data_IF_141646432216
#
_entry.id   IF_141646432216
#
_cell.length_a   1.000
_cell.length_b   1.000
_cell.length_c   1.000
_cell.angle_alpha   90.00
_cell.angle_beta   90.00
_cell.angle_gamma   90.00
#
_symmetry.space_group_name_H-M   'P 1'
#
loop_
_entity.id
_entity.type
_entity.pdbx_description
1 polymer ?
#
# COMPACT_ATOMS: atom_id res chain seq x y z
N UNK A 1 -13.21 -4.07 -11.42
CA UNK A 1 -14.25 -4.97 -12.07
C UNK A 1 -15.68 -4.26 -11.47
N UNK A 2 -16.59 -4.03 -12.19
CA UNK A 2 -17.99 -3.43 -11.98
C UNK A 2 -18.51 -4.04 -10.93
N UNK A 3 -18.85 -5.73 -10.81
CA UNK A 3 -19.14 -6.22 -10.10
C UNK A 3 -18.95 -5.96 -8.67
N UNK A 4 -17.48 -5.85 -8.49
CA UNK A 4 -16.99 -5.83 -7.27
C UNK A 4 -17.26 -5.00 -6.37
N UNK A 5 -17.55 -3.55 -7.04
CA UNK A 5 -17.95 -2.13 -6.60
C UNK A 5 -19.27 -2.31 -5.57
N UNK A 6 -20.15 -3.28 -6.49
CA UNK A 6 -21.74 -3.18 -6.09
C UNK A 6 -21.96 -4.18 -4.97
N UNK A 7 -20.58 -5.50 -5.17
CA UNK A 7 -20.16 -6.41 -3.56
C UNK A 7 -19.70 -5.71 -2.46
N UNK A 8 -18.69 -4.36 -2.70
CA UNK A 8 -18.36 -3.33 -1.76
C UNK A 8 -19.54 -3.16 -0.84
N UNK A 9 -20.44 -2.01 -2.10
CA UNK A 9 -21.68 -1.64 -1.33
C UNK A 9 -22.67 -2.06 -0.61
N UNK A 10 -22.81 -3.94 -0.95
CA UNK A 10 -24.13 -4.69 -0.04
C UNK A 10 -23.52 -5.47 0.98
N UNK A 11 -22.21 -5.67 1.30
CA UNK A 11 -21.66 -6.25 2.37
C UNK A 11 -21.62 -4.68 3.52
N UNK A 12 -21.17 -3.11 2.99
CA UNK A 12 -21.51 -2.07 4.18
C UNK A 12 -22.93 -2.02 4.25
N UNK A 13 -23.74 -2.13 3.40
CA UNK A 13 -24.64 -2.01 3.34
C UNK A 13 -25.66 -3.16 4.34
N UNK A 14 -25.01 -3.93 4.70
CA UNK A 14 -25.29 -5.15 5.40
C UNK A 14 -24.70 -5.08 7.09
N UNK A 15 -23.92 -4.02 7.30
CA UNK A 15 -23.26 -3.61 8.32
C UNK A 15 -22.12 -4.24 8.38
N UNK A 16 -21.23 -5.05 6.93
CA UNK A 16 -19.58 -5.18 7.72
C UNK A 16 -18.53 -4.14 7.31
N UNK A 17 -17.52 -4.47 8.09
CA UNK A 17 -16.25 -3.53 8.16
C UNK A 17 -15.63 -4.13 6.41
N UNK A 18 -15.81 -3.12 5.96
CA UNK A 18 -15.36 -3.64 4.64
C UNK A 18 -13.66 -2.83 4.26
N UNK A 19 -12.68 -3.64 3.70
CA UNK A 19 -11.66 -3.18 3.23
C UNK A 19 -11.39 -3.91 1.67
N UNK A 20 -10.89 -3.05 1.08
CA UNK A 20 -10.32 -3.32 -0.19
C UNK A 20 -8.49 -2.96 -0.66
N UNK A 21 -8.51 -4.31 -0.59
CA UNK A 21 -6.63 -3.94 -1.22
C UNK A 21 -6.88 -4.25 -2.52
N UNK A 22 -6.00 -3.42 -3.51
CA UNK A 22 -5.82 -3.14 -4.83
C UNK A 22 -4.37 -2.63 -5.25
N UNK A 23 -4.12 -2.90 -6.34
CA UNK A 23 -2.74 -2.62 -7.56
C UNK A 23 -2.94 -0.66 -7.72
N UNK A 24 -4.01 -0.04 -7.38
CA UNK A 24 -3.53 0.74 -7.77
C UNK A 24 -3.79 1.54 -9.17
N UNK A 25 -3.80 0.66 -10.10
CA UNK A 25 -3.70 0.18 -11.47
C UNK A 25 -4.85 0.97 -12.10
N UNK A 26 -6.45 0.81 -11.79
CA UNK A 26 -7.35 1.31 -11.82
C UNK A 26 -7.87 2.56 -10.78
N UNK A 27 -9.20 3.03 -11.61
CA UNK A 27 -9.75 4.27 -11.13
C UNK A 27 -10.37 3.76 -9.85
N UNK A 28 -10.55 4.42 -8.54
CA UNK A 28 -10.58 3.81 -7.27
C UNK A 28 -11.99 4.76 -6.99
N UNK A 29 -12.13 5.93 -8.02
CA UNK A 29 -13.31 7.10 -7.52
C UNK A 29 -14.85 6.38 -7.40
N UNK A 30 -14.95 5.32 -7.73
CA UNK A 30 -15.96 4.26 -7.70
C UNK A 30 -16.42 3.59 -6.37
N UNK A 31 -15.40 3.31 -5.62
CA UNK A 31 -15.36 2.49 -4.67
C UNK A 31 -16.14 3.38 -3.47
N UNK A 32 -17.37 2.49 -2.89
CA UNK A 32 -18.26 2.81 -1.55
C UNK A 32 -17.15 3.60 -0.73
N UNK A 33 -17.67 4.60 -0.50
CA UNK A 33 -17.02 5.60 0.76
C UNK A 33 -16.73 5.59 2.03
N UNK A 34 -17.51 3.93 2.78
CA UNK A 34 -17.38 3.29 3.67
C UNK A 34 -16.57 2.60 3.60
N UNK A 35 -15.54 1.69 2.30
CA UNK A 35 -14.92 0.86 2.38
C UNK A 35 -13.61 1.10 3.00
N UNK A 36 -12.89 0.95 3.46
CA UNK A 36 -11.36 1.33 3.26
C UNK A 36 -10.48 0.31 2.47
N UNK A 37 -9.81 1.48 1.78
CA UNK A 37 -9.07 1.42 0.50
C UNK A 37 -7.40 1.27 0.99
N UNK A 38 -7.01 -0.35 0.75
CA UNK A 38 -5.12 -0.30 0.71
C UNK A 38 -4.84 -0.27 -0.54
N UNK A 39 -4.50 1.01 -0.78
CA UNK A 39 -3.68 1.52 -2.10
C UNK A 39 -1.95 0.76 -2.28
N UNK A 40 -2.09 -0.36 -3.29
CA UNK A 40 -0.46 -0.56 -3.68
C UNK A 40 0.23 0.77 -4.67
N UNK A 41 1.18 1.34 -4.23
CA UNK A 41 2.37 2.24 -5.18
C UNK A 41 3.45 1.25 -5.47
N UNK A 42 3.71 0.87 -6.67
CA UNK A 42 4.11 -0.16 -6.89
C UNK A 42 5.80 0.45 -7.41
N UNK A 43 6.47 0.28 -6.53
CA UNK A 43 8.50 0.79 -6.66
C UNK A 43 8.66 0.17 -8.10
N UNK A 44 9.66 0.98 -8.51
CA UNK A 44 10.72 0.84 -9.46
C UNK A 44 10.73 -0.79 -9.92
N UNK A 45 11.84 -1.24 -8.63
CA UNK A 45 12.25 -2.50 -8.25
C UNK A 45 11.02 -3.54 -8.67
N UNK A 46 10.18 -3.64 -8.62
CA UNK A 46 8.97 -4.07 -8.87
C UNK A 46 8.22 -4.53 -10.18
N UNK A 47 8.68 -3.68 -11.84
CA UNK A 47 9.14 -3.69 -12.87
C UNK A 47 7.31 -3.38 -13.23
N UNK A 48 6.71 -2.57 -12.16
CA UNK A 48 5.11 -2.00 -12.75
C UNK A 48 4.81 -0.59 -12.09
N UNK A 49 5.75 -0.24 -12.25
CA UNK A 49 5.56 1.12 -11.72
C UNK A 49 4.72 1.96 -12.74
N UNK A 50 4.93 1.79 -13.64
CA UNK A 50 4.29 2.28 -15.06
C UNK A 50 2.74 2.35 -15.13
N UNK A 51 2.41 1.58 -14.08
CA UNK A 51 1.18 1.19 -13.96
C UNK A 51 0.17 1.90 -12.72
N UNK A 52 1.08 2.44 -12.23
CA UNK A 52 0.53 3.56 -11.00
C UNK A 52 -0.77 4.36 -11.49
N UNK A 53 -1.94 4.43 -11.12
CA UNK A 53 -2.91 5.62 -11.73
C UNK A 53 -2.24 6.83 -10.53
N UNK A 54 -1.64 7.32 -10.70
CA UNK A 54 -1.40 8.80 -9.46
C UNK A 54 -2.73 9.39 -9.36
N UNK A 55 -3.49 9.27 -10.44
CA UNK A 55 -4.99 10.14 -10.11
C UNK A 55 -6.15 9.67 -8.96
N UNK A 56 -5.42 8.24 -8.25
CA UNK A 56 -6.02 7.75 -7.56
C UNK A 56 -5.58 8.33 -5.83
N UNK A 57 -4.19 9.22 -6.10
CA UNK A 57 -3.64 9.88 -5.08
C UNK A 57 -5.02 11.21 -3.99
N UNK A 58 -5.42 11.93 -4.79
CA UNK A 58 -5.87 12.90 -4.50
C UNK A 58 -7.04 12.38 -3.75
N UNK A 59 -7.89 10.80 -3.97
CA UNK A 59 -9.24 10.51 -3.57
C UNK A 59 -8.78 9.41 -2.46
N UNK A 60 -7.82 9.53 -2.04
CA UNK A 60 -7.20 8.93 -0.52
C UNK A 60 -8.16 9.97 0.76
N UNK A 61 -8.13 8.89 1.58
CA UNK A 61 -8.76 9.50 2.95
C UNK A 61 -8.52 8.95 4.17
N UNK A 62 -8.25 9.85 4.98
CA UNK A 62 -7.46 9.34 6.25
C UNK A 62 -8.09 7.81 6.68
N UNK A 63 -9.22 6.88 5.83
CA UNK A 63 -9.47 5.68 6.85
C UNK A 63 -8.52 4.72 5.83
N UNK A 64 -8.16 5.61 4.64
CA UNK A 64 -7.42 4.33 3.62
C UNK A 64 -5.73 4.16 4.12
N UNK A 65 -5.26 3.13 3.46
CA UNK A 65 -4.09 3.27 3.28
C UNK A 65 -2.63 3.50 2.09
N UNK A 66 -1.88 3.79 2.10
CA UNK A 66 -1.13 3.56 0.94
C UNK A 66 0.36 2.75 1.36
N UNK A 67 0.29 1.42 0.51
CA UNK A 67 1.58 0.50 0.83
C UNK A 67 2.75 0.32 -0.03
N UNK A 68 3.51 0.56 0.09
CA UNK A 68 4.95 0.49 -0.90
C UNK A 68 5.78 -1.06 -0.36
N UNK A 69 6.21 -1.64 -1.54
CA UNK A 69 6.56 -2.56 -1.14
C UNK A 69 8.30 -2.20 -1.82
N UNK A 70 9.54 -2.70 -0.94
CA UNK A 70 10.39 -2.02 -1.49
C UNK A 70 11.55 -3.31 -1.42
N UNK A 71 12.20 -3.50 -2.75
CA UNK A 71 13.47 -4.50 -2.54
C UNK A 71 14.52 -3.51 -2.58
N UNK A 72 14.75 -2.57 -2.36
CA UNK A 72 16.17 -1.94 -2.78
C UNK A 72 16.09 -0.48 -1.49
N UNK A 73 17.69 -0.22 -1.74
CA UNK A 73 17.78 1.17 -0.57
C UNK A 73 16.87 1.80 -2.21
N UNK A 74 17.40 2.11 -3.17
CA UNK A 74 16.87 2.71 -4.30
C UNK A 74 15.43 2.60 -4.49
N UNK A 75 14.64 1.67 -4.52
CA UNK A 75 13.20 1.87 -4.23
C UNK A 75 12.69 2.52 -2.98
N UNK A 76 13.38 2.89 -1.64
CA UNK A 76 12.99 3.76 -0.77
C UNK A 76 13.40 4.99 -0.64
N UNK A 77 14.70 5.17 -1.20
CA UNK A 77 14.63 6.88 -2.03
C UNK A 77 13.89 7.45 -2.97
N UNK A 78 13.34 6.37 -3.54
CA UNK A 78 12.42 6.62 -4.59
C UNK A 78 10.62 7.03 -3.96
N UNK A 79 11.05 5.52 -2.93
CA UNK A 79 9.08 6.38 -2.03
C UNK A 79 9.54 7.72 -1.15
N UNK A 80 10.69 7.65 -0.61
CA UNK A 80 10.86 9.37 0.09
C UNK A 80 10.91 10.35 -0.74
N UNK A 81 10.95 10.44 -1.62
CA UNK A 81 10.59 11.46 -2.96
C UNK A 81 9.06 11.16 -3.47
N UNK A 82 8.10 10.27 -3.22
CA UNK A 82 7.23 9.53 -3.86
C UNK A 82 6.20 10.73 -2.92
N UNK A 83 6.62 10.06 -1.42
CA UNK A 83 6.12 10.93 -0.07
C UNK A 83 6.28 12.43 0.28
N UNK A 84 6.94 12.79 -0.30
CA UNK A 84 7.25 14.24 -0.36
C UNK A 84 6.58 14.66 -1.12
N UNK A 85 6.76 15.02 -2.60
CA UNK A 85 6.20 15.30 -3.49
C UNK A 85 4.64 15.18 -3.62
N UNK A 86 3.98 14.37 -3.10
CA UNK A 86 2.49 13.93 -3.37
C UNK A 86 1.96 14.19 -1.74
N UNK A 87 2.70 14.63 -0.30
CA UNK A 87 2.14 15.16 0.80
C UNK A 87 1.68 13.76 1.22
N UNK A 88 1.60 12.34 1.05
CA UNK A 88 1.47 11.18 0.91
C UNK A 88 0.81 10.85 2.68
N UNK A 89 1.78 11.25 3.52
CA UNK A 89 1.54 11.25 4.94
C UNK A 89 0.87 12.33 5.41
N UNK A 90 0.23 12.83 5.11
CA UNK A 90 -1.05 13.88 5.06
C UNK A 90 -2.18 13.61 4.60
N UNK A 91 -2.32 12.77 4.13
CA UNK A 91 -3.37 12.27 3.43
C UNK A 91 -4.24 10.91 3.99
N UNK A 92 -3.00 10.02 3.88
CA UNK A 92 -3.64 8.42 4.62
C UNK A 92 -2.45 7.92 5.72
N UNK A 93 -2.59 7.04 5.98
CA UNK A 93 -1.49 6.08 6.83
C UNK A 93 -0.51 5.62 5.24
N UNK A 94 0.78 5.62 5.58
CA UNK A 94 1.47 4.98 4.68
C UNK A 94 2.18 3.48 5.13
N UNK A 95 2.13 2.86 4.46
CA UNK A 95 2.96 1.20 4.84
C UNK A 95 4.37 1.28 4.23
N UNK A 96 5.51 1.03 4.47
CA UNK A 96 6.83 0.57 4.07
C UNK A 96 6.72 -0.81 4.44
N UNK A 97 6.70 -2.06 3.43
CA UNK A 97 7.13 -2.74 3.12
C UNK A 97 8.43 -3.74 2.59
N UNK A 98 9.37 -4.63 3.15
CA UNK A 98 10.29 -5.25 2.28
C UNK A 98 9.55 -6.32 1.72
N UNK A 99 10.75 -6.00 0.41
CA UNK A 99 10.57 -7.83 -0.46
C UNK A 99 10.68 -8.54 0.57
N UNK A 100 10.60 -9.86 0.63
CA UNK A 100 10.77 -11.12 1.56
C UNK A 100 12.36 -11.19 0.36
N UNK A 101 13.54 -12.21 1.27
CA UNK A 101 15.16 -12.53 0.53
C UNK A 101 15.31 -11.12 0.12
N UNK A 102 14.92 -10.12 -0.60
CA UNK A 102 15.63 -9.12 -1.15
C UNK A 102 16.09 -8.27 -0.63
N UNK A 103 15.17 -7.64 0.50
CA UNK A 103 15.57 -6.48 1.22
C UNK A 103 15.32 -6.96 3.11
N UNK A 104 15.98 -6.23 3.87
CA UNK A 104 16.38 -7.45 4.91
C UNK A 104 15.08 -6.26 6.02
N UNK A 105 13.88 -6.49 7.01
CA UNK A 105 13.24 -5.78 7.38
C UNK A 105 14.33 -4.76 8.55
N UNK A 106 15.07 -5.03 8.89
CA UNK A 106 16.05 -4.14 9.60
C UNK A 106 16.82 -3.07 9.24
N UNK A 107 17.01 -3.22 8.03
CA UNK A 107 17.63 -2.16 7.00
C UNK A 107 16.48 -1.14 6.53
N UNK A 108 15.30 -1.90 6.81
CA UNK A 108 14.23 -0.91 6.26
C UNK A 108 13.48 -0.21 7.56
N UNK A 109 13.70 -0.85 8.74
CA UNK A 109 13.52 -0.18 9.90
C UNK A 109 14.46 1.02 9.83
N UNK A 110 15.83 0.76 9.87
CA UNK A 110 17.20 1.79 9.79
C UNK A 110 16.77 2.73 9.28
N UNK A 111 16.49 2.75 7.80
CA UNK A 111 16.28 3.89 7.24
C UNK A 111 15.12 4.80 7.31
N UNK A 112 14.25 4.03 7.87
CA UNK A 112 12.89 5.11 8.21
C UNK A 112 13.28 5.59 9.54
N UNK A 113 14.24 5.02 10.53
CA UNK A 113 14.31 5.95 11.85
C UNK A 113 15.61 7.09 11.32
N UNK A 114 16.53 6.72 10.83
CA UNK A 114 17.32 7.62 10.29
C UNK A 114 16.87 8.84 9.69
N UNK A 115 15.61 8.37 8.98
CA UNK A 115 14.97 9.97 7.86
C UNK A 115 14.15 10.09 8.76
N UNK A 116 13.77 9.93 9.53
CA UNK A 116 12.67 10.18 10.78
C UNK A 116 11.01 10.17 9.83
N UNK A 117 10.76 9.61 9.09
CA UNK A 117 9.86 9.07 8.23
C UNK A 117 8.67 8.63 9.31
N UNK A 118 7.25 9.88 8.71
CA UNK A 118 6.47 9.11 9.72
C UNK A 118 5.19 8.22 8.90
N UNK A 119 5.68 6.94 8.78
CA UNK A 119 5.54 6.01 8.61
C UNK A 119 5.54 4.57 9.05
N UNK A 120 4.44 3.57 8.54
CA UNK A 120 4.57 2.70 9.65
C UNK A 120 5.66 1.79 8.45
N UNK A 121 6.26 0.53 9.55
CA UNK A 121 6.64 -0.50 8.69
C UNK A 121 6.17 -1.60 8.97
N UNK A 122 5.73 -2.36 7.46
CA UNK A 122 4.80 -3.87 7.86
C UNK A 122 5.57 -4.92 7.05
N UNK A 123 5.72 -5.89 7.75
CA UNK A 123 6.19 -7.51 7.60
C UNK A 123 4.95 -8.08 6.87
N UNK A 124 5.49 -8.89 6.23
CA UNK A 124 4.91 -9.98 5.41
C UNK A 124 4.70 -10.86 6.73
N UNK A 125 3.72 -10.82 7.45
CA UNK A 125 4.07 -12.07 8.68
C UNK A 125 3.96 -13.68 8.78
N UNK A 126 2.84 -13.88 7.37
CA UNK A 126 2.34 -15.17 6.88
C UNK A 126 3.72 -15.65 6.32
N UNK A 127 4.46 -14.96 5.92
CA UNK A 127 5.99 -15.65 5.15
C UNK A 127 6.87 -15.58 6.51
N UNK A 128 6.70 -14.77 7.44
CA UNK A 128 7.71 -15.28 8.83
C UNK A 128 7.06 -16.42 9.48
N UNK A 129 6.24 -17.06 9.24
CA UNK A 129 5.70 -17.87 10.57
C UNK A 129 5.78 -19.14 9.36
N UNK A 130 5.13 -19.11 8.02
CA UNK A 130 5.47 -20.71 7.40
C UNK A 130 6.06 -20.20 6.31
N UNK A 131 6.95 -19.19 5.76
CA UNK A 131 7.84 -18.97 5.21
C UNK A 131 7.19 -18.88 3.40
N UNK A 132 7.34 -19.66 2.53
CA UNK A 132 7.07 -19.44 1.27
C UNK A 132 5.82 -20.60 0.82
N UNK A 133 5.84 -21.11 1.70
CA UNK A 133 4.04 -22.13 1.98
C UNK A 133 3.15 -21.52 0.75
N UNK A 134 2.97 -22.04 -0.55
CA UNK A 134 1.78 -21.33 -1.32
C UNK A 134 0.35 -22.04 -0.37
N UNK A 135 -0.77 -21.02 0.08
CA UNK A 135 -1.81 -20.95 0.40
C UNK A 135 -1.91 -20.67 2.17
N UNK A 136 -1.01 -19.91 2.46
CA UNK A 136 -0.79 -20.00 3.69
C UNK A 136 -0.32 -18.22 4.29
#
# INVERSE_FOLDING_TARGET
>A
QKSCLTLLTALCDAGYSVSLETSGALDIGGVDPRVSRIVDLKAPGSGEEARNLLSNIPLLTPQDELKLVLASEADYAWAKAQIAEHDLTRRCPVLLAPVQGQLEPAALAAWILRDKLPVRLQVQLHKIIWGNEPGR
#
